data_IF_297395171231
#
_entry.id   IF_297395171231
#
_cell.length_a   1.000
_cell.length_b   1.000
_cell.length_c   1.000
_cell.angle_alpha   90.00
_cell.angle_beta   90.00
_cell.angle_gamma   90.00
#
_symmetry.space_group_name_H-M   'P 1'
#
loop_
_entity.id
_entity.type
_entity.pdbx_description
1 polymer ?
#
# COMPACT_ATOMS: atom_id res chain seq x y z
N UNK A 1 12.89 8.05 -32.83
CA UNK A 1 11.55 9.06 -32.13
C UNK A 1 11.29 8.23 -31.13
N UNK A 2 10.64 8.95 -29.78
CA UNK A 2 10.34 7.84 -28.76
C UNK A 2 9.03 7.33 -29.08
N UNK A 3 8.88 6.40 -29.02
CA UNK A 3 7.57 5.57 -29.04
C UNK A 3 6.85 5.73 -28.18
N UNK A 4 5.46 5.61 -28.86
CA UNK A 4 4.14 6.15 -27.92
C UNK A 4 4.03 5.01 -26.84
N UNK A 5 4.08 6.01 -25.76
CA UNK A 5 3.13 5.29 -24.33
C UNK A 5 2.11 4.17 -24.60
N UNK A 6 2.45 2.75 -24.19
CA UNK A 6 0.73 2.14 -24.02
C UNK A 6 -0.75 3.23 -24.00
N UNK A 7 -1.74 2.80 -24.33
CA UNK A 7 -3.19 3.21 -23.90
C UNK A 7 -3.23 3.64 -22.85
N UNK A 8 -2.97 2.39 -21.82
CA UNK A 8 -3.05 2.39 -20.48
C UNK A 8 -2.87 3.14 -20.19
N UNK A 9 -1.13 3.45 -20.07
CA UNK A 9 -0.77 4.74 -19.53
C UNK A 9 -0.55 5.48 -20.05
N UNK A 10 -1.20 6.01 -20.92
CA UNK A 10 -1.86 7.35 -21.39
C UNK A 10 -3.37 7.72 -20.71
N UNK A 11 -4.41 6.62 -20.80
CA UNK A 11 -5.38 6.81 -20.10
C UNK A 11 -5.90 7.30 -18.96
N UNK A 12 -4.27 7.33 -17.63
CA UNK A 12 -4.65 6.52 -16.49
C UNK A 12 -5.56 5.76 -15.66
N UNK A 13 -5.56 4.82 -16.98
CA UNK A 13 -6.25 3.82 -16.64
C UNK A 13 -5.19 2.49 -16.76
N UNK A 14 -4.68 1.89 -16.31
CA UNK A 14 -3.24 1.20 -16.49
C UNK A 14 -3.76 -0.45 -16.43
N UNK A 15 -5.41 -0.44 -15.86
CA UNK A 15 -6.11 -2.11 -16.24
C UNK A 15 -6.57 -1.97 -17.29
N UNK A 16 -6.81 -0.93 -17.93
CA UNK A 16 -7.56 -0.83 -19.61
C UNK A 16 -8.87 -1.77 -19.47
N UNK A 17 -9.22 -0.66 -18.16
CA UNK A 17 -10.76 -0.59 -17.86
C UNK A 17 -11.84 0.24 -18.78
N UNK A 18 -13.00 -0.54 -19.18
CA UNK A 18 -13.78 -0.39 -20.37
C UNK A 18 -14.60 1.21 -19.01
N UNK A 19 -15.32 1.76 -20.16
CA UNK A 19 -16.69 3.22 -19.13
C UNK A 19 -17.74 1.37 -19.24
N UNK A 20 -18.36 2.11 -18.06
CA UNK A 20 -19.47 1.59 -17.90
C UNK A 20 -19.89 1.55 -16.17
N UNK A 21 -18.83 1.64 -15.41
CA UNK A 21 -19.10 2.00 -13.93
C UNK A 21 -18.69 3.16 -13.64
N UNK A 22 -19.01 3.98 -12.40
CA UNK A 22 -18.89 5.26 -12.32
C UNK A 22 -17.85 5.38 -11.43
N UNK A 23 -16.90 5.06 -11.92
CA UNK A 23 -15.46 5.22 -10.98
C UNK A 23 -15.24 6.88 -10.50
N UNK A 24 -14.46 6.48 -9.32
CA UNK A 24 -14.16 8.24 -8.69
C UNK A 24 -12.49 8.34 -9.53
N UNK A 25 -12.58 9.23 -9.79
CA UNK A 25 -11.42 10.12 -10.65
C UNK A 25 -11.69 10.34 -12.24
N UNK A 26 -12.88 9.53 -13.07
CA UNK A 26 -13.18 9.61 -14.04
C UNK A 26 -12.91 10.82 -14.36
N UNK A 27 -12.35 11.28 -16.04
CA UNK A 27 -12.30 12.51 -16.37
C UNK A 27 -13.80 12.68 -17.24
N UNK A 28 -14.60 13.46 -17.63
CA UNK A 28 -16.27 14.09 -17.94
C UNK A 28 -15.57 13.44 -19.30
N UNK A 29 -16.66 12.93 -20.14
CA UNK A 29 -17.10 11.93 -20.93
C UNK A 29 -17.08 12.67 -22.56
N UNK A 30 -17.41 13.88 -22.24
CA UNK A 30 -16.72 14.81 -23.38
C UNK A 30 -15.33 15.38 -23.91
N UNK A 31 -14.72 15.17 -22.31
CA UNK A 31 -13.26 15.70 -22.26
C UNK A 31 -12.53 14.15 -23.09
N UNK A 32 -12.79 12.91 -22.61
CA UNK A 32 -12.41 11.98 -23.13
C UNK A 32 -12.21 11.94 -24.59
N UNK A 33 -10.88 11.54 -25.09
CA UNK A 33 -10.74 11.05 -25.94
C UNK A 33 -9.88 9.53 -26.30
N UNK A 34 -10.38 8.79 -25.53
CA UNK A 34 -10.81 7.38 -25.82
C UNK A 34 -12.32 6.89 -25.58
N UNK A 35 -12.79 6.52 -26.86
CA UNK A 35 -14.47 6.04 -26.81
C UNK A 35 -14.69 4.38 -25.63
N UNK A 36 -13.56 3.75 -25.87
CA UNK A 36 -13.85 2.41 -25.55
C UNK A 36 -13.46 2.17 -23.68
N UNK A 37 -12.52 3.04 -23.69
CA UNK A 37 -11.53 2.92 -22.19
C UNK A 37 -11.82 3.55 -21.12
N UNK A 38 -11.80 4.16 -20.17
CA UNK A 38 -11.85 4.61 -18.85
C UNK A 38 -11.03 5.35 -19.01
N UNK A 39 -10.96 6.38 -18.93
CA UNK A 39 -10.14 7.41 -18.46
C UNK A 39 -9.68 8.19 -17.57
N UNK A 40 -9.06 8.17 -16.57
CA UNK A 40 -8.65 8.85 -15.52
C UNK A 40 -8.12 10.22 -15.05
N UNK A 41 -8.00 11.11 -14.22
CA UNK A 41 -7.58 12.30 -13.71
C UNK A 41 -6.37 12.40 -14.17
N UNK A 42 -5.56 10.94 -12.73
CA UNK A 42 -4.58 10.65 -12.25
C UNK A 42 -4.17 9.21 -12.26
N UNK A 43 -3.44 8.21 -12.31
CA UNK A 43 -2.68 6.69 -12.17
C UNK A 43 -3.13 6.50 -11.03
N UNK A 44 -3.42 6.68 -9.85
CA UNK A 44 -3.99 6.48 -8.58
C UNK A 44 -5.41 6.00 -8.33
N UNK A 45 -5.89 6.97 -9.34
CA UNK A 45 -7.57 6.53 -9.69
C UNK A 45 -8.01 5.35 -10.17
N UNK A 46 -6.82 5.24 -11.43
CA UNK A 46 -6.84 4.10 -12.53
C UNK A 46 -6.39 2.84 -11.49
N UNK A 47 -5.65 2.82 -10.49
CA UNK A 47 -4.71 1.70 -10.02
C UNK A 47 -6.42 1.28 -9.20
N UNK A 48 -6.75 2.36 -8.19
CA UNK A 48 -7.78 2.28 -7.69
C UNK A 48 -8.95 1.25 -8.33
N UNK A 49 -9.22 1.89 -9.39
CA UNK A 49 -10.15 1.01 -10.06
C UNK A 49 -10.09 -0.43 -10.32
N UNK A 50 -8.55 -0.64 -10.53
CA UNK A 50 -8.65 -2.03 -10.39
C UNK A 50 -9.07 -2.60 -8.97
N UNK A 51 -8.75 -2.20 -8.47
CA UNK A 51 -8.20 -3.11 -6.92
C UNK A 51 -9.96 -2.39 -6.27
N UNK A 52 -11.00 -1.94 -6.50
CA UNK A 52 -12.39 -2.13 -6.19
C UNK A 52 -12.52 -3.35 -7.11
N UNK A 53 -12.59 -3.63 -8.56
CA UNK A 53 -12.67 -4.49 -9.06
C UNK A 53 -12.20 -6.14 -8.71
N UNK A 54 -11.23 -6.17 -8.35
CA UNK A 54 -10.70 -7.35 -7.30
C UNK A 54 -11.19 -7.48 -6.40
N UNK A 55 -11.29 -6.88 -5.36
CA UNK A 55 -12.21 -6.85 -4.51
C UNK A 55 -13.95 -7.34 -4.60
N UNK A 56 -14.36 -6.71 -5.59
CA UNK A 56 -15.80 -6.96 -6.13
C UNK A 56 -15.38 -8.67 -6.07
N UNK A 57 -14.97 -8.99 -7.04
CA UNK A 57 -15.12 -10.21 -7.56
C UNK A 57 -14.82 -11.15 -6.24
N UNK A 58 -13.88 -10.84 -5.06
CA UNK A 58 -13.71 -11.31 -4.26
C UNK A 58 -14.70 -11.83 -3.26
N UNK A 59 -15.48 -10.67 -3.08
CA UNK A 59 -16.86 -10.16 -2.33
C UNK A 59 -18.10 -11.07 -3.23
N UNK A 60 -18.42 -10.95 -3.86
CA UNK A 60 -19.71 -10.72 -4.90
C UNK A 60 -19.87 -11.36 -5.74
N UNK A 61 -18.59 -11.89 -6.11
CA UNK A 61 -18.99 -13.02 -7.65
C UNK A 61 -18.40 -14.51 -7.33
N UNK A 62 -18.71 -15.29 -7.95
CA UNK A 62 -18.00 -16.94 -8.47
C UNK A 62 -17.28 -16.89 -9.54
N UNK A 63 -16.39 -17.87 -9.38
CA UNK A 63 -15.82 -18.74 -10.33
C UNK A 63 -17.07 -19.05 -11.28
N UNK A 64 -16.57 -19.95 -12.48
CA UNK A 64 -16.87 -20.61 -13.93
C UNK A 64 -17.82 -21.62 -12.84
N UNK A 65 -17.09 -22.44 -12.37
CA UNK A 65 -17.73 -23.83 -11.30
C UNK A 65 -19.30 -22.92 -10.25
N UNK A 66 -18.81 -22.24 -10.11
CA UNK A 66 -19.72 -21.87 -8.58
C UNK A 66 -19.14 -21.69 -7.23
N UNK A 67 -17.77 -21.89 -7.32
CA UNK A 67 -17.12 -21.59 -6.00
C UNK A 67 -16.85 -20.28 -6.28
N UNK A 68 -16.21 -19.96 -4.91
CA UNK A 68 -15.64 -18.63 -4.21
C UNK A 68 -14.04 -17.86 -5.30
N UNK A 69 -14.32 -17.11 -5.44
CA UNK A 69 -13.06 -16.68 -6.53
C UNK A 69 -11.82 -16.42 -5.46
N UNK A 70 -11.01 -17.29 -4.97
CA UNK A 70 -9.69 -17.19 -4.58
C UNK A 70 -8.46 -18.18 -4.85
N UNK A 71 -8.72 -18.01 -6.53
CA UNK A 71 -7.32 -18.28 -6.99
C UNK A 71 -6.86 -17.36 -8.22
N UNK A 72 -5.65 -17.31 -8.51
CA UNK A 72 -4.95 -16.08 -9.14
C UNK A 72 -5.67 -16.40 -10.94
N UNK A 73 -5.97 -17.97 -10.89
CA UNK A 73 -6.73 -18.61 -12.13
C UNK A 73 -8.04 -17.57 -12.53
N UNK A 74 -8.74 -17.63 -10.95
CA UNK A 74 -10.34 -17.33 -11.34
C UNK A 74 -10.41 -15.95 -10.90
N UNK A 75 -9.33 -15.28 -10.31
CA UNK A 75 -9.46 -13.70 -10.53
C UNK A 75 -8.98 -13.04 -12.18
N UNK A 76 -8.06 -13.82 -12.76
CA UNK A 76 -7.60 -13.47 -14.39
C UNK A 76 -8.90 -14.03 -15.06
N UNK A 77 -9.54 -15.44 -15.37
CA UNK A 77 -10.15 -15.63 -16.34
C UNK A 77 -11.74 -14.78 -16.20
N UNK A 78 -12.15 -14.57 -15.07
CA UNK A 78 -13.18 -13.31 -14.91
C UNK A 78 -12.51 -11.77 -15.28
N UNK A 79 -11.33 -11.58 -15.23
CA UNK A 79 -10.40 -10.35 -15.49
C UNK A 79 -10.33 -9.96 -17.18
N UNK A 80 -9.72 -11.18 -17.35
CA UNK A 80 -9.76 -11.30 -19.27
C UNK A 80 -10.05 -12.74 -20.06
N UNK A 81 -11.19 -12.63 -20.34
CA UNK A 81 -11.59 -13.87 -20.71
C UNK A 81 -11.31 -14.21 -21.71
N UNK A 82 -11.83 -15.77 -21.56
CA UNK A 82 -10.21 -16.62 -22.59
C UNK A 82 -10.58 -16.79 -24.78
N UNK A 83 -11.83 -15.90 -24.84
CA UNK A 83 -11.64 -15.51 -26.11
C UNK A 83 -10.80 -15.03 -26.88
N UNK A 84 -9.91 -13.73 -26.34
CA UNK A 84 -8.75 -13.04 -26.91
C UNK A 84 -7.27 -12.83 -26.10
N UNK A 85 -7.69 -14.04 -25.10
CA UNK A 85 -6.69 -14.35 -23.97
C UNK A 85 -5.82 -15.30 -23.93
N UNK A 86 -4.62 -15.62 -23.84
CA UNK A 86 -4.30 -16.51 -23.24
C UNK A 86 -4.06 -16.26 -21.71
N UNK A 87 -5.56 -16.99 -21.04
CA UNK A 87 -5.72 -16.96 -19.98
C UNK A 87 -4.37 -17.62 -19.02
N UNK A 88 -4.00 -18.89 -19.80
CA UNK A 88 -3.21 -19.52 -18.73
C UNK A 88 -1.88 -19.27 -18.58
N UNK A 89 -1.04 -18.05 -19.44
CA UNK A 89 0.22 -17.41 -19.64
C UNK A 89 -0.30 -16.48 -18.31
N UNK A 90 -1.24 -15.58 -18.52
CA UNK A 90 -1.74 -14.59 -17.48
C UNK A 90 -1.91 -14.72 -16.90
N UNK A 91 -2.37 -15.89 -15.76
CA UNK A 91 -2.52 -16.27 -14.50
C UNK A 91 -0.95 -17.05 -14.37
N UNK A 92 -0.35 -17.56 -14.78
CA UNK A 92 0.91 -17.89 -14.90
C UNK A 92 1.72 -17.01 -14.61
N UNK A 93 2.02 -15.78 -15.31
CA UNK A 93 2.89 -14.23 -15.15
C UNK A 93 2.19 -13.71 -13.89
N UNK A 94 0.92 -13.36 -13.85
CA UNK A 94 1.01 -12.67 -12.21
C UNK A 94 1.10 -13.72 -11.06
N UNK A 95 0.79 -15.14 -11.12
CA UNK A 95 1.01 -16.00 -9.92
C UNK A 95 2.95 -15.56 -9.67
N UNK A 96 3.51 -15.75 -10.97
CA UNK A 96 4.82 -15.61 -10.37
C UNK A 96 5.31 -14.00 -9.88
N UNK A 97 4.80 -12.86 -9.77
CA UNK A 97 4.95 -11.96 -9.43
C UNK A 97 4.40 -12.33 -7.65
N UNK A 98 3.36 -13.32 -7.10
CA UNK A 98 2.68 -13.27 -5.79
C UNK A 98 3.52 -14.35 -5.27
N UNK A 99 4.70 -14.99 -5.92
CA UNK A 99 5.03 -16.30 -5.57
C UNK A 99 3.92 -17.50 -4.92
N UNK A 100 3.24 -17.79 -6.00
CA UNK A 100 1.79 -18.83 -6.00
C UNK A 100 1.65 -19.33 -6.63
N UNK A 101 0.99 -20.44 -6.25
CA UNK A 101 0.50 -21.49 -7.48
C UNK A 101 -0.54 -21.03 -8.21
N UNK A 102 -1.12 -20.71 -9.79
CA UNK A 102 -1.90 -19.98 -10.16
C UNK A 102 -3.36 -20.23 -9.38
N UNK A 103 -3.19 -22.06 -9.46
CA UNK A 103 -4.36 -22.51 -8.94
C UNK A 103 -4.51 -22.91 -7.67
N UNK A 104 -3.96 -22.19 -6.55
CA UNK A 104 -4.20 -22.09 -5.04
C UNK A 104 -5.54 -21.58 -4.36
N UNK A 105 -6.16 -22.18 -4.12
CA UNK A 105 -7.43 -21.56 -3.83
C UNK A 105 -7.41 -20.94 -2.03
N UNK A 106 -6.45 -19.77 -2.49
CA UNK A 106 -6.01 -19.44 -0.58
C UNK A 106 -5.54 -17.47 -0.66
N UNK A 107 -5.90 -17.17 -1.82
CA UNK A 107 -6.17 -15.49 -2.11
C UNK A 107 -7.02 -15.02 -1.08
N UNK A 108 -6.16 -14.05 -0.44
CA UNK A 108 -6.90 -12.98 0.92
C UNK A 108 -7.12 -11.64 -0.29
N UNK A 109 -8.11 -11.38 -1.44
CA UNK A 109 -7.97 -9.64 -1.46
C UNK A 109 -8.18 -8.63 -0.59
N UNK A 110 -8.16 -8.99 0.92
CA UNK A 110 -8.49 -7.78 1.20
C UNK A 110 -6.68 -7.88 2.08
N UNK A 111 -6.39 -8.75 1.49
CA UNK A 111 -4.65 -8.82 2.53
C UNK A 111 -3.86 -7.82 1.45
N UNK A 112 -3.12 -6.44 2.04
CA UNK A 112 -2.81 -5.45 1.18
C UNK A 112 -1.48 -6.18 0.05
N UNK A 113 -0.77 -6.93 0.54
CA UNK A 113 0.37 -7.12 -0.05
C UNK A 113 -0.06 -8.11 -0.84
N UNK A 114 -1.18 -9.22 -1.10
CA UNK A 114 -1.82 -10.14 -1.67
C UNK A 114 -2.42 -8.74 -3.21
N UNK A 115 -2.86 -8.04 -2.67
CA UNK A 115 -4.06 -7.08 -3.98
C UNK A 115 -2.57 -6.22 -4.39
N UNK A 116 -1.94 -5.79 -3.86
CA UNK A 116 -0.66 -4.96 -4.47
C UNK A 116 -0.27 -5.63 -5.39
N UNK A 117 0.41 -7.05 -5.25
CA UNK A 117 1.13 -8.19 -6.43
C UNK A 117 -0.15 -8.35 -7.43
N UNK A 118 -1.20 -8.64 -7.53
CA UNK A 118 -2.09 -8.75 -8.49
C UNK A 118 -2.48 -7.09 -9.25
N UNK A 119 -2.51 -6.50 -8.72
CA UNK A 119 -2.39 -4.80 -9.20
C UNK A 119 -1.76 -4.52 -10.16
N UNK A 120 -0.13 -4.88 -9.51
CA UNK A 120 0.85 -4.86 -9.80
C UNK A 120 0.76 -5.77 -11.79
N UNK A 121 0.83 -7.13 -11.18
CA UNK A 121 1.05 -8.38 -12.26
C UNK A 121 -0.08 -7.82 -13.15
N UNK A 122 -1.44 -7.55 -12.40
CA UNK A 122 -2.13 -7.06 -14.28
C UNK A 122 -1.83 -5.63 -15.00
N UNK A 123 -0.97 -4.68 -14.18
CA UNK A 123 -0.73 -3.46 -14.79
C UNK A 123 0.84 -3.96 -15.40
N UNK A 124 1.49 -5.07 -15.35
CA UNK A 124 2.67 -5.12 -15.99
C UNK A 124 2.42 -5.89 -17.39
N UNK A 125 1.32 -7.22 -17.49
CA UNK A 125 0.39 -7.87 -18.05
C UNK A 125 -0.30 -6.91 -19.29
N UNK A 126 -1.03 -5.74 -19.10
CA UNK A 126 -1.10 -4.96 -19.79
C UNK A 126 -0.81 -3.59 -20.89
N UNK A 127 0.02 -3.33 -20.07
CA UNK A 127 0.82 -2.50 -20.93
C UNK A 127 2.49 -2.44 -21.06
N UNK A 128 2.94 -3.72 -20.69
CA UNK A 128 4.47 -4.32 -20.97
C UNK A 128 5.69 -3.86 -20.42
N UNK A 129 6.82 -3.75 -21.08
CA UNK A 129 7.95 -3.40 -20.61
C UNK A 129 8.02 -1.96 -20.93
N UNK A 130 8.45 -1.18 -20.22
CA UNK A 130 8.51 0.99 -20.42
C UNK A 130 10.03 0.88 -20.92
N UNK A 131 10.81 -0.31 -20.75
CA UNK A 131 11.67 -0.06 -21.81
C UNK A 131 11.82 -0.40 -23.31
N UNK A 132 10.56 -1.27 -23.79
CA UNK A 132 9.97 -1.09 -24.96
C UNK A 132 9.16 -0.12 -25.61
N UNK A 133 9.70 0.85 -24.76
CA UNK A 133 9.02 2.51 -25.14
C UNK A 133 10.05 3.39 -24.97
N UNK A 134 11.73 3.86 -24.68
CA UNK A 134 12.68 4.01 -24.06
C UNK A 134 12.43 4.91 -22.83
N UNK A 135 11.73 4.08 -22.00
CA UNK A 135 11.70 4.75 -20.40
C UNK A 135 12.49 3.56 -20.10
N UNK A 136 13.00 4.26 -18.76
CA UNK A 136 13.86 3.15 -17.39
C UNK A 136 12.53 3.07 -16.42
N UNK A 137 12.17 1.58 -16.29
CA UNK A 137 12.14 0.84 -15.49
C UNK A 137 11.93 1.21 -14.09
N UNK A 138 10.47 1.23 -13.34
CA UNK A 138 11.00 1.38 -11.60
C UNK A 138 11.42 0.03 -11.27
N UNK A 139 11.75 0.28 -10.21
CA UNK A 139 12.47 -1.12 -9.11
C UNK A 139 11.13 -2.10 -8.78
N UNK A 140 10.38 -2.32 -9.43
CA UNK A 140 9.11 -3.24 -8.79
C UNK A 140 8.05 -3.79 -9.75
N UNK A 141 7.36 -4.90 -9.26
CA UNK A 141 6.81 -5.72 -10.28
C UNK A 141 5.87 -5.00 -11.60
N UNK A 142 5.41 -4.05 -11.17
CA UNK A 142 4.69 -3.23 -12.32
C UNK A 142 5.42 -2.24 -12.89
N UNK A 143 6.75 -1.68 -12.88
CA UNK A 143 7.72 -1.18 -13.79
C UNK A 143 6.95 0.46 -14.23
N UNK A 144 6.15 0.69 -14.23
CA UNK A 144 5.63 1.42 -14.70
C UNK A 144 5.08 2.85 -13.59
N UNK A 145 4.73 2.53 -12.24
CA UNK A 145 4.58 3.59 -11.37
C UNK A 145 5.37 3.29 -10.17
N UNK A 146 5.39 4.63 -9.38
CA UNK A 146 6.70 4.33 -8.34
C UNK A 146 6.09 3.26 -7.44
N UNK A 147 6.35 3.20 -6.37
CA UNK A 147 5.50 2.58 -5.05
C UNK A 147 4.61 3.41 -4.32
N UNK A 148 4.84 4.02 -4.49
CA UNK A 148 3.84 5.65 -3.44
C UNK A 148 2.47 5.72 -4.69
N UNK A 149 2.20 5.92 -5.80
CA UNK A 149 1.62 6.12 -6.82
C UNK A 149 0.59 4.52 -6.57
N UNK A 150 1.34 3.54 -6.50
CA UNK A 150 0.62 2.03 -6.25
C UNK A 150 0.06 2.45 -4.81
N UNK A 151 0.60 2.63 -4.05
CA UNK A 151 0.18 3.06 -2.82
C UNK A 151 -0.96 4.06 -2.31
N UNK A 152 -0.64 4.87 -3.36
CA UNK A 152 -2.04 5.83 -3.24
C UNK A 152 -3.19 5.08 -3.78
N UNK A 153 -3.48 4.79 -4.87
CA UNK A 153 -4.11 3.46 -5.41
C UNK A 153 -4.92 3.08 -4.68
N UNK A 154 -4.19 1.74 -3.75
CA UNK A 154 -4.40 0.92 -2.97
C UNK A 154 -5.26 1.34 -1.57
N UNK A 155 -4.51 2.62 -1.01
CA UNK A 155 -5.12 3.41 -0.15
C UNK A 155 -6.56 3.72 -0.65
N UNK A 156 -6.99 4.01 -1.58
CA UNK A 156 -8.09 4.57 -2.31
C UNK A 156 -9.14 3.88 -2.11
N UNK A 157 -8.90 2.58 -2.59
CA UNK A 157 -9.67 1.25 -2.47
C UNK A 157 -9.69 0.92 -0.77
N UNK A 158 -9.48 1.92 -0.20
CA UNK A 158 -8.94 0.93 1.44
C UNK A 158 -8.32 0.17 1.63
N UNK A 159 -7.72 -0.43 0.86
CA UNK A 159 -6.67 -1.41 1.04
C UNK A 159 -5.49 -0.35 1.51
N UNK A 160 -4.86 -1.04 3.06
CA UNK A 160 -3.94 -0.23 3.47
C UNK A 160 -2.96 -1.06 4.15
N UNK A 161 -1.62 -0.73 3.81
CA UNK A 161 -0.47 -1.58 4.78
C UNK A 161 -0.60 -1.38 5.77
N UNK A 162 -0.87 -2.79 6.53
CA UNK A 162 -0.90 -2.58 7.88
C UNK A 162 0.05 -2.52 8.62
N UNK A 163 0.74 -1.66 9.67
CA UNK A 163 2.18 -1.60 10.40
C UNK A 163 1.71 -3.16 11.23
N UNK A 164 2.98 -4.09 10.77
CA UNK A 164 3.09 -5.15 11.09
C UNK A 164 3.37 -4.59 13.26
N UNK A 165 2.71 -5.50 13.74
CA UNK A 165 3.19 -5.08 15.11
C UNK A 165 4.57 -5.55 15.51
N UNK A 166 5.24 -4.17 15.75
CA UNK A 166 6.61 -4.10 15.61
C UNK A 166 6.67 -4.77 16.96
N UNK A 167 7.40 -5.70 17.61
CA UNK A 167 8.00 -6.22 18.80
C UNK A 167 8.69 -5.03 19.68
N UNK A 168 8.12 -3.75 20.20
CA UNK A 168 8.93 -2.67 20.87
C UNK A 168 10.30 -2.68 21.27
N UNK A 169 10.50 -4.14 21.72
CA UNK A 169 11.79 -4.73 22.20
C UNK A 169 12.70 -4.27 21.44
N UNK A 170 12.44 -4.30 19.93
CA UNK A 170 13.30 -4.65 18.35
C UNK A 170 13.69 -3.10 18.09
N UNK A 171 12.81 -2.52 18.15
CA UNK A 171 12.92 -0.35 17.95
C UNK A 171 13.49 -0.13 19.09
N UNK A 172 13.20 -0.55 20.36
CA UNK A 172 14.02 0.39 21.54
C UNK A 172 15.64 -0.25 21.14
N UNK A 173 16.09 -1.60 20.79
CA UNK A 173 17.28 -2.44 20.67
C UNK A 173 17.43 -1.14 19.52
N UNK A 174 16.93 -1.22 18.14
CA UNK A 174 17.64 -0.53 17.36
C UNK A 174 17.98 1.51 17.79
N UNK A 175 17.21 2.18 18.66
CA UNK A 175 17.59 3.32 18.61
C UNK A 175 18.52 3.43 19.95
N UNK A 176 19.02 2.60 20.45
CA UNK A 176 19.93 2.79 22.10
C UNK A 176 21.42 2.03 20.94
N UNK A 177 21.31 1.43 19.80
CA UNK A 177 22.89 1.73 19.05
C UNK A 177 23.35 2.87 18.79
N UNK A 178 23.71 3.89 18.97
CA UNK A 178 23.98 5.23 19.14
C UNK A 178 24.57 5.92 19.88
N UNK A 179 24.44 5.71 21.46
CA UNK A 179 23.98 6.38 22.84
C UNK A 179 24.88 5.88 23.87
N UNK A 180 26.24 6.08 24.37
CA UNK A 180 27.34 5.56 25.22
C UNK A 180 26.27 5.28 26.67
N UNK A 181 26.62 4.14 27.55
CA UNK A 181 25.76 3.47 28.51
C UNK A 181 25.36 4.34 29.93
N UNK A 182 26.00 5.04 30.08
CA UNK A 182 25.71 6.00 31.19
C UNK A 182 23.97 6.73 31.27
N UNK A 183 23.56 7.28 29.90
CA UNK A 183 22.67 8.31 29.79
C UNK A 183 21.12 7.49 29.64
N UNK A 184 21.52 6.10 30.04
CA UNK A 184 20.22 5.06 29.54
C UNK A 184 19.71 4.62 30.69
N UNK A 185 20.05 5.10 32.08
CA UNK A 185 19.39 4.51 33.06
C UNK A 185 18.25 5.46 33.53
N UNK A 186 18.37 7.06 33.02
CA UNK A 186 17.67 8.05 33.50
C UNK A 186 16.39 8.01 32.85
N UNK A 187 16.28 7.95 31.61
CA UNK A 187 15.03 7.28 30.47
C UNK A 187 14.18 6.20 31.14
N UNK A 188 14.53 5.51 31.27
CA UNK A 188 14.25 4.01 31.16
C UNK A 188 12.79 3.99 32.71
N UNK A 189 13.20 4.32 33.73
CA UNK A 189 12.31 4.63 34.85
C UNK A 189 11.21 5.27 35.01
N UNK A 190 10.69 6.63 34.06
CA UNK A 190 9.29 6.99 33.98
C UNK A 190 8.68 6.28 32.97
N UNK A 191 9.59 5.64 31.75
CA UNK A 191 8.52 5.18 30.74
C UNK A 191 7.81 3.54 31.34
N UNK A 192 8.81 2.94 32.32
CA UNK A 192 8.28 1.59 33.22
C UNK A 192 7.22 1.89 33.85
N UNK A 193 7.10 2.79 34.85
CA UNK A 193 6.31 3.75 35.20
C UNK A 193 4.99 3.62 34.49
N UNK A 194 4.92 4.43 33.45
CA UNK A 194 4.02 4.53 32.38
C UNK A 194 3.60 3.14 31.62
N UNK A 195 4.37 2.09 31.49
CA UNK A 195 3.49 0.87 30.94
C UNK A 195 2.87 0.20 32.49
N UNK A 196 3.63 0.28 33.69
CA UNK A 196 2.63 -0.73 34.30
C UNK A 196 1.29 0.05 34.96
N UNK A 197 1.38 1.42 34.39
CA UNK A 197 -0.23 2.16 35.09
C UNK A 197 -0.90 1.90 33.68
N UNK A 198 -0.80 1.08 32.72
CA UNK A 198 -1.51 0.76 31.77
C UNK A 198 -2.42 -0.73 31.35
N UNK A 199 -2.18 -1.66 32.79
CA UNK A 199 -2.87 -2.54 33.02
C UNK A 199 -4.10 -2.50 33.37
N UNK A 200 -5.18 -1.34 33.76
CA UNK A 200 -6.11 -1.25 33.82
C UNK A 200 -7.20 -1.50 33.11
N UNK A 201 -8.35 -2.26 32.55
CA UNK A 201 -9.18 -2.19 31.68
C UNK A 201 -10.00 -0.39 31.77
N UNK A 202 -9.99 -0.44 30.30
CA UNK A 202 -11.05 0.11 29.49
C UNK A 202 -10.70 0.95 28.01
N UNK A 203 -11.85 -0.19 27.41
CA UNK A 203 -12.03 -0.10 25.83
C UNK A 203 -11.71 1.89 25.45
N UNK A 204 -10.97 1.88 24.67
CA UNK A 204 -11.18 2.53 23.45
C UNK A 204 -9.82 3.16 23.12
N UNK A 205 -8.99 3.49 21.64
CA UNK A 205 -7.76 3.58 21.02
C UNK A 205 -7.29 5.53 21.15
N UNK A 206 -8.22 5.92 22.02
CA UNK A 206 -8.57 7.57 22.02
C UNK A 206 -7.16 7.85 23.36
N UNK A 207 -7.45 7.44 24.35
CA UNK A 207 -6.70 8.04 25.68
C UNK A 207 -5.03 7.66 25.46
N UNK A 208 -5.15 6.63 24.76
CA UNK A 208 -3.53 5.87 24.79
C UNK A 208 -2.98 7.34 23.78
N UNK A 209 -3.60 7.88 22.67
CA UNK A 209 -2.69 8.99 21.83
C UNK A 209 -2.78 10.12 22.65
N UNK A 210 -3.61 10.54 23.62
CA UNK A 210 -3.70 11.53 24.33
C UNK A 210 -2.94 11.15 25.76
N UNK A 211 -2.44 10.16 26.00
CA UNK A 211 -1.89 10.13 27.19
C UNK A 211 -0.03 10.01 26.78
N UNK A 212 -0.06 9.41 25.63
CA UNK A 212 1.52 9.22 24.58
C UNK A 212 1.63 11.12 24.37
N UNK A 213 0.85 11.87 24.20
CA UNK A 213 0.72 13.12 23.55
C UNK A 213 1.42 14.07 24.50
N UNK A 214 0.60 14.09 25.75
CA UNK A 214 1.01 15.01 27.33
C UNK A 214 2.43 14.29 27.82
N UNK A 215 2.80 13.03 27.66
CA UNK A 215 3.92 12.34 28.12
C UNK A 215 5.02 12.93 27.17
N UNK A 216 5.21 13.20 25.84
CA UNK A 216 6.05 13.59 24.80
C UNK A 216 6.00 15.10 24.86
N UNK A 217 5.36 15.97 25.48
CA UNK A 217 5.34 17.08 25.67
C UNK A 217 5.54 17.45 27.39
N UNK A 218 5.58 16.31 28.30
CA UNK A 218 6.02 16.66 29.62
C UNK A 218 8.17 16.54 29.11
N UNK A 219 8.31 15.54 28.53
CA UNK A 219 9.40 15.09 28.58
C UNK A 219 10.34 15.89 27.48
N UNK A 220 9.56 16.52 26.47
CA UNK A 220 10.06 17.66 25.56
C UNK A 220 10.44 19.29 26.70
N UNK A 221 9.34 19.53 27.46
CA UNK A 221 9.76 20.30 28.53
C UNK A 221 10.60 20.38 29.16
N UNK A 222 10.41 18.95 29.89
CA UNK A 222 12.20 19.25 31.04
C UNK A 222 13.34 18.46 30.25
N UNK A 223 13.55 18.27 29.03
CA UNK A 223 14.90 18.54 28.37
C UNK A 223 15.16 19.43 28.10
N UNK A 224 14.15 20.66 27.64
CA UNK A 224 13.91 21.92 27.87
C UNK A 224 14.67 23.02 28.45
N UNK A 225 13.82 22.51 30.12
CA UNK A 225 14.41 22.90 31.54
C UNK A 225 15.68 22.46 31.86
N UNK A 226 15.85 21.49 31.74
CA UNK A 226 17.65 20.75 31.60
C UNK A 226 19.06 21.10 31.15
N UNK A 227 18.26 21.73 29.90
CA UNK A 227 19.19 22.29 29.04
C UNK A 227 19.55 23.55 28.95
N UNK A 228 18.59 24.14 29.60
CA UNK A 228 18.43 25.74 29.94
C UNK A 228 18.82 26.14 31.28
N UNK A 229 19.06 24.92 32.10
CA UNK A 229 19.56 25.03 33.64
C UNK A 229 21.18 24.93 33.41
N UNK A 230 21.66 24.00 32.26
CA UNK A 230 22.97 24.09 31.81
C UNK A 230 23.36 24.98 30.99
N UNK A 231 22.84 25.83 30.52
CA UNK A 231 23.16 27.01 29.53
C UNK A 231 23.30 28.09 31.38
N UNK A 232 22.33 28.28 31.63
CA UNK A 232 22.60 29.01 32.90
C UNK A 232 24.05 28.91 33.72
N UNK A 233 23.49 27.62 33.85
CA UNK A 233 25.24 27.38 34.74
C UNK A 233 26.41 27.54 34.11
N UNK A 234 26.40 27.48 32.86
CA UNK A 234 27.87 27.91 32.22
C UNK A 234 27.84 29.31 32.10
N UNK A 235 27.38 30.06 32.18
CA UNK A 235 27.49 31.37 31.71
C UNK A 235 27.08 32.40 33.32
N UNK A 236 27.74 31.29 34.24
CA UNK A 236 27.98 31.87 35.51
C UNK A 236 29.38 31.70 36.21
N UNK A 237 30.10 31.10 35.22
CA UNK A 237 31.44 30.93 35.24
C UNK A 237 32.83 31.42 34.91
#
# INVERSE_FOLDING_TARGET
>A
MAKQKPRGIRNNNPGNIEWGSPWQGLIPRNEATDSRFAQFKDPASGIRAIAVTLTTYYDKRKANDGSKIDSVREVIERWAPAVENNVSAYAKQVAAVLDVNPNSETLNLHDYDTMRSLVEGIIRHENGNPESFGLTPYNNANTWYSDEVIEEGLRRAGIVKTAKPVNRTTVAATSVAGLGAAQLVDMVQPVKAAMDSAHGDISSGDWVRIAFGTATIAIGLYMGWVAYRKHRAGAAA
#
